data_IF_018324481528
#
_entry.id   IF_018324481528
#
_cell.length_a   1.000
_cell.length_b   1.000
_cell.length_c   1.000
_cell.angle_alpha   90.00
_cell.angle_beta   90.00
_cell.angle_gamma   90.00
#
_symmetry.space_group_name_H-M   'P 1'
#
loop_
_entity.id
_entity.type
_entity.pdbx_description
1 polymer ?
#
# COMPACT_ATOMS: atom_id res chain seq x y z
N UNK A 1 -11.42 -0.29 -12.80
CA UNK A 1 -10.17 0.03 -12.43
C UNK A 1 -9.41 -1.55 -12.36
N UNK A 2 -8.37 -1.13 -13.00
CA UNK A 2 -6.89 -2.41 -13.06
C UNK A 2 -6.93 -2.22 -11.37
N UNK A 3 -5.78 -3.29 -11.03
CA UNK A 3 -5.63 -3.35 -9.57
C UNK A 3 -4.02 -3.39 -10.03
N UNK A 4 -3.96 -2.06 -8.81
CA UNK A 4 -2.67 -1.14 -8.64
C UNK A 4 -1.28 -2.63 -8.34
N UNK A 5 -1.90 -3.35 -7.09
CA UNK A 5 -0.94 -4.53 -7.15
C UNK A 5 -0.40 -5.23 -8.23
N UNK A 6 -1.22 -5.56 -8.72
CA UNK A 6 -0.89 -6.58 -10.17
C UNK A 6 -0.42 -5.85 -11.67
N UNK A 7 -0.85 -4.50 -11.48
CA UNK A 7 -0.42 -3.90 -12.29
C UNK A 7 1.69 -3.71 -12.10
N UNK A 8 1.77 -3.22 -10.82
CA UNK A 8 2.96 -3.00 -10.78
C UNK A 8 4.12 -4.38 -10.09
N UNK A 9 3.34 -5.49 -10.38
CA UNK A 9 3.83 -6.57 -10.38
C UNK A 9 4.46 -7.17 -11.67
N UNK A 10 3.63 -6.73 -12.44
CA UNK A 10 3.95 -7.34 -14.10
C UNK A 10 5.19 -6.62 -14.40
N UNK A 11 4.94 -4.91 -13.73
CA UNK A 11 5.83 -3.99 -14.37
C UNK A 11 7.01 -4.24 -13.88
N UNK A 12 7.78 -5.13 -12.43
CA UNK A 12 8.96 -5.07 -11.62
C UNK A 12 9.05 -6.51 -12.24
N UNK A 13 8.38 -7.68 -12.73
CA UNK A 13 8.67 -8.18 -13.51
C UNK A 13 9.25 -8.62 -14.66
N UNK A 14 9.27 -7.89 -15.04
CA UNK A 14 9.66 -6.92 -17.14
C UNK A 14 11.00 -6.26 -16.63
N UNK A 15 10.74 -5.45 -15.67
CA UNK A 15 12.12 -4.57 -15.16
C UNK A 15 13.08 -5.21 -14.34
N UNK A 16 12.55 -6.44 -13.85
CA UNK A 16 13.75 -7.16 -13.29
C UNK A 16 15.09 -7.86 -14.16
N UNK A 17 14.42 -8.24 -15.55
CA UNK A 17 15.15 -8.45 -16.71
C UNK A 17 15.90 -7.74 -17.00
N UNK A 18 15.88 -6.14 -16.75
CA UNK A 18 16.46 -5.36 -17.53
C UNK A 18 17.63 -4.50 -17.03
N UNK A 19 18.91 -4.27 -17.01
CA UNK A 19 20.23 -3.78 -16.70
C UNK A 19 19.74 -2.53 -16.60
N UNK A 20 20.45 -1.69 -14.69
CA UNK A 20 20.05 -0.59 -14.74
C UNK A 20 19.09 -0.12 -13.74
N UNK A 21 19.24 1.02 -13.20
CA UNK A 21 18.70 1.80 -12.07
C UNK A 21 16.90 2.35 -12.93
N UNK A 22 15.96 1.95 -12.10
CA UNK A 22 14.92 2.36 -12.72
C UNK A 22 13.81 3.02 -11.53
N UNK A 23 12.96 4.55 -11.72
CA UNK A 23 12.54 4.84 -11.17
C UNK A 23 10.94 4.84 -11.00
N UNK A 24 9.89 3.90 -10.66
CA UNK A 24 8.78 3.97 -11.16
C UNK A 24 7.71 5.17 -10.59
N UNK A 25 7.02 5.64 -11.30
CA UNK A 25 6.26 6.79 -11.43
C UNK A 25 5.04 6.44 -11.28
N UNK A 26 4.14 6.10 -10.24
CA UNK A 26 2.46 6.43 -10.36
C UNK A 26 2.12 7.61 -10.45
N UNK A 27 1.18 8.14 -11.76
CA UNK A 27 0.23 9.25 -12.13
C UNK A 27 -0.66 8.70 -11.83
N UNK A 28 -1.25 9.24 -10.96
CA UNK A 28 -3.18 9.54 -10.64
C UNK A 28 -3.66 11.13 -11.02
N UNK A 29 -5.13 10.80 -10.82
CA UNK A 29 -5.95 12.06 -11.15
C UNK A 29 -6.55 12.71 -10.05
N UNK A 30 -5.89 11.99 -9.05
CA UNK A 30 -6.77 13.20 -7.59
C UNK A 30 -7.19 14.63 -7.68
N UNK A 31 -8.17 15.11 -7.14
CA UNK A 31 -8.66 16.25 -6.62
C UNK A 31 -8.43 16.84 -5.50
N UNK A 32 -8.97 17.46 -4.76
CA UNK A 32 -8.55 17.87 -4.02
C UNK A 32 -9.56 17.07 -2.58
N UNK A 33 -10.89 16.95 -3.45
CA UNK A 33 -11.82 15.76 -2.14
C UNK A 33 -10.73 14.39 -2.07
N UNK A 34 -10.39 13.65 -3.04
CA UNK A 34 -9.30 12.45 -2.91
C UNK A 34 -8.74 12.72 -1.84
N UNK A 35 -7.99 13.67 -2.22
CA UNK A 35 -6.39 14.27 -1.50
C UNK A 35 -6.74 14.77 0.13
N UNK A 36 -7.57 15.44 0.65
CA UNK A 36 -8.30 15.70 2.03
C UNK A 36 -8.69 14.00 2.15
N UNK A 37 -9.59 13.35 1.59
CA UNK A 37 -9.85 11.94 2.53
C UNK A 37 -8.72 11.03 2.44
N UNK A 38 -7.55 10.96 1.29
CA UNK A 38 -6.72 10.11 1.75
C UNK A 38 -5.63 10.95 2.84
N UNK A 39 -5.79 12.26 2.99
CA UNK A 39 -4.93 13.04 4.29
C UNK A 39 -5.44 12.63 6.01
N UNK A 40 -6.74 12.09 5.67
CA UNK A 40 -7.32 11.75 7.08
C UNK A 40 -7.24 10.12 7.09
N UNK A 41 -7.02 9.80 6.04
CA UNK A 41 -7.24 8.24 6.49
C UNK A 41 -5.70 7.88 6.58
N UNK A 42 -5.20 8.51 6.15
CA UNK A 42 -3.31 7.82 5.42
C UNK A 42 -3.03 7.32 7.10
N UNK A 43 -3.50 8.70 8.02
CA UNK A 43 -2.67 8.12 9.54
C UNK A 43 -3.30 6.86 10.01
N UNK A 44 -4.19 5.85 9.85
CA UNK A 44 -4.71 4.37 9.67
C UNK A 44 -3.95 3.90 9.04
N UNK A 45 -2.74 4.08 8.09
CA UNK A 45 -2.88 3.10 6.74
C UNK A 45 -1.39 3.26 7.51
N UNK A 46 -0.64 4.25 8.10
CA UNK A 46 0.91 4.11 8.71
C UNK A 46 0.70 3.38 9.89
N UNK A 47 -0.23 3.81 10.96
CA UNK A 47 -0.21 3.04 11.86
C UNK A 47 -0.33 1.49 11.62
N UNK A 48 -0.96 1.03 10.52
CA UNK A 48 -1.59 -0.58 10.51
C UNK A 48 0.43 -0.94 9.72
N UNK A 49 0.69 0.11 8.93
CA UNK A 49 2.02 -0.39 8.41
C UNK A 49 2.89 -0.80 9.27
N UNK A 50 3.20 0.12 10.47
CA UNK A 50 4.22 0.12 11.40
C UNK A 50 3.80 -1.28 12.53
N UNK A 51 2.06 -1.18 12.91
CA UNK A 51 2.22 -1.93 14.00
C UNK A 51 1.25 -3.29 13.77
N UNK A 52 1.13 -3.18 12.53
CA UNK A 52 0.18 -4.52 12.13
C UNK A 52 -1.17 -4.71 12.25
N UNK A 53 -2.01 -3.63 12.76
CA UNK A 53 -3.35 -3.52 13.02
C UNK A 53 -4.30 -3.25 12.16
N UNK A 54 -4.21 -4.21 10.54
CA UNK A 54 -4.43 -4.22 9.24
C UNK A 54 -5.64 -4.47 9.23
N UNK A 55 -6.57 -5.40 10.30
CA UNK A 55 -7.53 -5.66 10.36
C UNK A 55 -9.01 -4.66 10.33
N UNK A 56 -8.64 -3.71 11.38
CA UNK A 56 -8.71 -2.37 11.96
C UNK A 56 -9.03 -1.68 11.41
N UNK A 57 -7.68 -1.09 10.81
CA UNK A 57 -7.39 0.36 9.62
C UNK A 57 -8.54 -0.09 8.74
N UNK A 58 -8.32 -1.30 7.84
CA UNK A 58 -9.23 -1.63 6.64
C UNK A 58 -10.76 -1.85 7.15
N UNK A 59 -11.10 -2.33 7.93
CA UNK A 59 -12.66 -1.65 8.71
C UNK A 59 -13.04 -0.25 9.09
N UNK A 60 -11.94 0.39 9.37
CA UNK A 60 -12.42 1.63 9.75
C UNK A 60 -12.55 2.64 8.41
N UNK A 61 -11.82 2.01 7.83
CA UNK A 61 -11.09 3.03 6.22
C UNK A 61 -12.66 2.65 5.30
N UNK A 62 -12.95 1.61 5.59
CA UNK A 62 -14.47 1.62 4.65
C UNK A 62 -15.27 2.04 4.78
N UNK A 63 -15.56 1.79 6.57
CA UNK A 63 -16.62 2.59 7.11
C UNK A 63 -16.70 4.39 6.70
N UNK A 64 -15.52 4.93 6.75
CA UNK A 64 -15.43 6.46 6.58
C UNK A 64 -15.60 6.36 4.66
N UNK A 65 -15.39 6.05 4.13
CA UNK A 65 -14.99 5.93 2.60
C UNK A 65 -16.53 5.96 2.11
N UNK A 66 -16.83 4.68 2.57
CA UNK A 66 -18.14 4.66 1.80
C UNK A 66 -19.13 5.69 2.60
N UNK A 67 -18.97 6.22 3.57
CA UNK A 67 -19.88 7.39 4.21
C UNK A 67 -19.47 8.77 3.56
N UNK A 68 -18.34 8.68 2.96
CA UNK A 68 -17.95 10.04 1.74
C UNK A 68 -18.53 9.72 0.81
N UNK A 69 -18.69 9.02 0.52
CA UNK A 69 -19.34 8.67 -1.09
C UNK A 69 -18.02 8.14 -2.19
N UNK A 70 -17.58 7.39 -1.89
CA UNK A 70 -16.78 7.19 -2.94
C UNK A 70 -17.01 5.96 -4.05
N UNK A 71 -17.42 6.22 -4.95
CA UNK A 71 -17.96 5.01 -5.88
C UNK A 71 -17.34 4.14 -5.87
N UNK A 72 -15.91 3.89 -5.93
CA UNK A 72 -14.97 2.18 -5.78
C UNK A 72 -13.82 2.78 -4.75
N UNK A 73 -13.47 1.81 -4.16
CA UNK A 73 -12.12 1.73 -3.27
C UNK A 73 -11.41 0.14 -3.10
N UNK A 74 -10.05 0.35 -3.49
CA UNK A 74 -9.32 -0.99 -3.34
C UNK A 74 -8.16 -0.84 -2.35
N UNK A 75 -8.15 -1.96 -1.05
CA UNK A 75 -7.03 -2.02 -0.43
C UNK A 75 -6.39 -3.44 -0.48
N UNK A 76 -5.11 -3.65 -0.90
CA UNK A 76 -4.49 -4.49 -0.94
C UNK A 76 -3.28 -4.33 -0.17
N UNK A 77 -2.65 -5.41 -0.16
CA UNK A 77 -1.15 -6.05 0.11
C UNK A 77 -0.27 -6.80 -0.05
N UNK A 78 0.80 -6.66 -0.16
CA UNK A 78 1.86 -7.76 -0.16
C UNK A 78 2.98 -7.94 1.21
N UNK A 79 4.03 -8.54 0.86
CA UNK A 79 4.75 -8.62 2.22
C UNK A 79 5.72 -7.60 2.29
N UNK A 80 5.70 -6.33 1.40
CA UNK A 80 6.40 -5.15 1.43
C UNK A 80 5.40 -4.01 1.50
N UNK A 81 4.32 -4.02 0.68
CA UNK A 81 3.68 -3.00 0.79
C UNK A 81 2.08 -2.83 0.80
N UNK A 82 1.47 -1.95 0.99
CA UNK A 82 0.09 -1.55 1.01
C UNK A 82 -0.18 -0.76 -0.01
N UNK A 83 -1.25 -1.33 -0.72
CA UNK A 83 -1.84 -0.50 -2.12
C UNK A 83 -3.32 -0.34 -2.14
N UNK A 84 -3.25 1.31 -1.79
CA UNK A 84 -4.36 2.05 -1.95
C UNK A 84 -5.00 2.88 -3.11
N UNK A 85 -6.29 2.43 -3.49
CA UNK A 85 -6.89 2.95 -4.67
C UNK A 85 -8.25 3.49 -4.03
N UNK A 86 -8.14 5.13 -4.56
CA UNK A 86 -9.65 5.86 -4.07
C UNK A 86 -10.22 6.00 -5.30
N UNK A 87 -11.44 5.93 -5.80
CA UNK A 87 -12.05 6.44 -7.11
C UNK A 87 -13.22 7.32 -7.06
N UNK A 88 -13.20 8.49 -7.44
CA UNK A 88 -14.79 9.08 -7.11
C UNK A 88 -14.83 9.93 -8.85
N UNK A 89 -16.18 9.56 -9.65
CA UNK A 89 -15.90 9.65 -10.97
C UNK A 89 -15.02 9.33 -11.81
N UNK A 90 -14.46 10.92 -12.38
CA UNK A 90 -13.34 10.76 -13.45
C UNK A 90 -12.15 10.41 -12.47
N UNK A 91 -12.09 11.07 -11.04
CA UNK A 91 -10.59 11.15 -10.50
C UNK A 91 -10.03 9.90 -9.92
N UNK A 92 -9.21 9.98 -9.29
CA UNK A 92 -8.45 8.24 -8.95
C UNK A 92 -7.46 8.97 -8.22
N UNK A 93 -7.15 8.06 -7.20
CA UNK A 93 -5.73 8.40 -5.97
C UNK A 93 -5.00 6.87 -6.32
N UNK A 94 -3.98 6.89 -5.93
CA UNK A 94 -2.95 5.76 -5.79
C UNK A 94 -2.12 5.97 -4.71
N UNK A 95 -1.59 5.17 -3.82
CA UNK A 95 -1.09 5.40 -2.83
C UNK A 95 -0.36 4.06 -2.39
N UNK A 96 1.14 3.43 -2.48
CA UNK A 96 1.51 2.63 -2.44
C UNK A 96 2.57 2.86 -0.87
N UNK A 97 2.39 2.38 0.36
CA UNK A 97 2.67 2.60 2.15
C UNK A 97 3.58 1.11 2.06
N UNK A 98 5.02 1.58 2.17
CA UNK A 98 5.96 0.51 2.69
C UNK A 98 5.31 0.04 4.47
N UNK A 99 5.42 -1.67 4.38
CA UNK A 99 4.93 -2.23 5.50
C UNK A 99 6.68 -2.08 5.90
N UNK A 100 6.36 -1.75 7.36
CA UNK A 100 7.77 -1.99 7.99
C UNK A 100 7.72 -3.84 8.66
N UNK A 101 8.70 -4.35 8.16
CA UNK A 101 8.20 -5.74 8.79
C UNK A 101 8.29 -5.88 10.51
N UNK A 102 7.66 -5.72 11.55
CA UNK A 102 7.85 -5.89 12.76
C UNK A 102 8.93 -7.24 12.73
N UNK A 103 9.67 -7.80 12.84
CA UNK A 103 10.74 -9.10 12.57
C UNK A 103 11.63 -8.48 12.08
N UNK A 104 12.77 -8.27 12.47
CA UNK A 104 13.94 -8.81 11.80
C UNK A 104 13.80 -10.32 10.96
N UNK A 105 14.22 -10.17 10.04
CA UNK A 105 14.73 -12.21 9.05
C UNK A 105 15.37 -12.72 10.39
N UNK A 106 14.98 -13.49 10.75
CA UNK A 106 15.18 -14.52 12.32
C UNK A 106 16.70 -14.52 12.10
N UNK A 107 17.14 -13.53 13.10
CA UNK A 107 18.48 -13.87 13.51
C UNK A 107 18.69 -14.78 13.84
N UNK A 108 18.59 -16.03 13.36
CA UNK A 108 19.16 -17.36 13.71
C UNK A 108 20.73 -16.59 13.83
N UNK A 109 20.95 -16.15 14.98
CA UNK A 109 22.34 -16.48 16.07
C UNK A 109 22.49 -18.39 15.86
N UNK A 110 22.96 -18.44 15.20
CA UNK A 110 23.83 -19.74 15.23
C UNK A 110 24.58 -19.76 15.91
N UNK A 111 24.36 -20.46 17.39
CA UNK A 111 25.07 -20.57 18.05
C UNK A 111 25.54 -21.80 17.97
N UNK A 112 27.05 -21.56 16.89
CA UNK A 112 28.28 -22.63 17.39
C UNK A 112 28.76 -23.18 18.46
N UNK A 113 27.83 -23.75 19.60
CA UNK A 113 28.33 -23.98 21.03
C UNK A 113 29.38 -25.28 20.35
N UNK A 114 31.12 -24.52 20.38
CA UNK A 114 31.93 -25.26 20.17
C UNK A 114 32.65 -25.41 21.92
N UNK A 115 31.93 -26.94 22.26
CA UNK A 115 32.66 -27.68 23.33
C UNK A 115 32.11 -28.38 23.36
#
# INVERSE_FOLDING_TARGET
>A
MENLKDALGEIKETISLASGQYVLQIKDRRNDYLEELWRQGQFAVEEAAVLGNLTEMHSSLQKEWRRAGLDRWLIEMDRENLYIQLQQGQFYLYEVVPRQQPYPALALEVTTDDA
#
